data_IF_828555556449
#
_entry.id   IF_828555556449
#
_cell.length_a   1.000
_cell.length_b   1.000
_cell.length_c   1.000
_cell.angle_alpha   90.00
_cell.angle_beta   90.00
_cell.angle_gamma   90.00
#
_symmetry.space_group_name_H-M   'P 1'
#
loop_
_entity.id
_entity.type
_entity.pdbx_description
1 polymer ?
#
# COMPACT_ATOMS: atom_id res chain seq x y z
N UNK A 1 37.91 -10.34 -45.90
CA UNK A 1 37.44 -8.82 -45.05
C UNK A 1 35.79 -8.76 -44.92
N UNK A 2 35.22 -9.53 -45.30
CA UNK A 2 33.32 -9.58 -45.09
C UNK A 2 33.24 -10.28 -43.52
N UNK A 3 33.63 -11.03 -43.80
CA UNK A 3 33.64 -12.06 -42.21
C UNK A 3 34.14 -11.11 -40.96
N UNK A 4 35.05 -10.57 -41.11
CA UNK A 4 35.49 -9.94 -39.83
C UNK A 4 34.72 -8.28 -39.77
N UNK A 5 34.33 -7.90 -40.90
CA UNK A 5 33.68 -6.97 -40.52
C UNK A 5 32.27 -6.87 -39.66
N UNK A 6 31.69 -8.51 -40.00
CA UNK A 6 30.32 -8.67 -39.21
C UNK A 6 30.68 -9.10 -37.96
N UNK A 7 31.87 -9.81 -37.84
CA UNK A 7 32.19 -10.07 -36.43
C UNK A 7 32.07 -8.70 -35.55
N UNK A 8 32.97 -7.83 -36.11
CA UNK A 8 33.12 -6.34 -35.28
C UNK A 8 31.39 -5.36 -35.52
N UNK A 9 30.72 -5.81 -36.09
CA UNK A 9 29.61 -5.21 -35.95
C UNK A 9 28.83 -6.00 -34.60
N UNK A 10 28.56 -7.47 -35.29
CA UNK A 10 27.86 -7.91 -33.85
C UNK A 10 28.62 -7.60 -32.58
N UNK A 11 29.90 -7.69 -32.73
CA UNK A 11 30.80 -7.41 -31.13
C UNK A 11 30.13 -6.04 -30.62
N UNK A 12 30.15 -5.06 -31.85
CA UNK A 12 29.39 -3.64 -31.18
C UNK A 12 28.54 -3.30 -30.96
N UNK A 13 27.39 -4.22 -30.98
CA UNK A 13 26.08 -4.80 -30.79
C UNK A 13 25.61 -5.20 -29.72
N UNK A 14 26.32 -5.88 -29.35
CA UNK A 14 26.30 -7.02 -28.02
C UNK A 14 26.83 -5.79 -27.25
N UNK A 15 27.89 -4.97 -27.32
CA UNK A 15 28.16 -3.66 -26.35
C UNK A 15 27.57 -2.95 -26.10
N UNK A 16 26.67 -2.35 -27.09
CA UNK A 16 25.48 -1.76 -27.05
C UNK A 16 24.35 -2.42 -26.12
N UNK A 17 23.85 -3.56 -26.33
CA UNK A 17 23.24 -4.13 -25.58
C UNK A 17 23.19 -4.11 -24.25
N UNK A 18 24.58 -4.23 -24.01
CA UNK A 18 25.04 -4.54 -22.44
C UNK A 18 24.62 -2.78 -21.92
N UNK A 19 25.58 -1.43 -22.40
CA UNK A 19 25.06 -0.25 -22.17
C UNK A 19 23.79 0.13 -22.11
N UNK A 20 23.07 -0.36 -23.00
CA UNK A 20 21.41 0.13 -22.73
C UNK A 20 20.65 -0.55 -22.16
N UNK A 21 20.96 -2.12 -21.18
CA UNK A 21 21.08 -2.21 -19.94
C UNK A 21 21.72 -1.67 -18.54
N UNK A 22 21.27 -0.04 -18.68
CA UNK A 22 22.30 0.78 -17.47
C UNK A 22 21.40 0.49 -16.74
N UNK A 23 22.22 -0.05 -15.65
CA UNK A 23 21.98 -0.42 -14.04
C UNK A 23 21.12 0.73 -13.20
N UNK A 24 19.68 0.47 -13.60
CA UNK A 24 18.82 1.32 -13.01
C UNK A 24 18.60 0.41 -11.66
N UNK A 25 19.48 0.80 -10.82
CA UNK A 25 19.70 0.45 -9.21
C UNK A 25 18.66 1.01 -8.37
N UNK A 26 17.04 0.87 -8.90
CA UNK A 26 16.02 1.55 -8.65
C UNK A 26 15.14 0.50 -7.67
N UNK A 27 14.72 1.34 -6.27
CA UNK A 27 13.69 0.67 -5.59
C UNK A 27 12.75 0.62 -6.38
N UNK A 28 11.83 -0.33 -6.35
CA UNK A 28 10.32 -0.26 -6.57
C UNK A 28 9.72 -0.67 -5.50
N UNK A 29 8.61 0.11 -5.98
CA UNK A 29 7.52 -0.24 -4.38
C UNK A 29 6.02 -0.37 -5.28
N UNK A 30 5.96 -1.40 -5.40
CA UNK A 30 4.56 -2.43 -5.82
C UNK A 30 3.29 -2.08 -4.73
N UNK A 31 2.48 -2.00 -5.22
CA UNK A 31 1.00 -2.54 -4.37
C UNK A 31 0.01 -3.23 -4.78
N UNK A 32 -0.19 -3.90 -3.43
CA UNK A 32 -1.11 -5.18 -3.21
C UNK A 32 -2.21 -4.56 -2.60
N UNK A 33 -3.01 -3.94 -3.48
CA UNK A 33 -4.60 -3.87 -3.05
C UNK A 33 -5.12 -5.61 -2.59
N UNK A 34 -5.57 -6.09 -1.58
CA UNK A 34 -6.01 -7.53 -1.74
C UNK A 34 -7.07 -7.67 -0.29
N UNK A 35 -8.13 -8.12 -0.40
CA UNK A 35 -8.86 -8.27 0.63
C UNK A 35 -9.91 -7.92 0.99
N UNK A 36 -11.18 -7.30 0.74
CA UNK A 36 -12.54 -7.15 1.50
C UNK A 36 -13.34 -8.16 1.75
N UNK A 37 -12.92 -8.11 3.02
CA UNK A 37 -14.31 -8.99 4.03
C UNK A 37 -15.74 -7.97 4.11
N UNK A 38 -16.50 -9.01 3.56
CA UNK A 38 -17.61 -7.82 3.80
C UNK A 38 -18.69 -9.36 4.23
N UNK A 39 -19.68 -8.60 5.45
CA UNK A 39 -20.86 -9.64 5.88
C UNK A 39 -22.47 -8.58 5.24
N UNK A 40 -23.02 -9.45 4.89
CA UNK A 40 -24.18 -9.28 4.45
C UNK A 40 -24.40 -8.36 3.39
N UNK A 41 -25.09 -6.93 3.67
CA UNK A 41 -25.06 -5.41 2.78
C UNK A 41 -23.85 -4.63 2.76
N UNK A 42 -22.78 -4.94 4.02
CA UNK A 42 -21.75 -4.27 3.63
C UNK A 42 -20.44 -4.59 2.22
N UNK A 43 -20.06 -3.77 1.41
CA UNK A 43 -19.26 -4.04 0.93
C UNK A 43 -18.42 -2.88 0.62
N UNK A 44 -16.88 -3.15 0.71
CA UNK A 44 -16.07 -1.90 0.89
C UNK A 44 -14.93 -2.20 -0.56
N UNK A 45 -14.44 -1.03 -0.93
CA UNK A 45 -13.13 -0.93 -1.95
C UNK A 45 -12.47 0.33 -1.13
N UNK A 46 -10.62 -0.44 -1.59
CA UNK A 46 -10.14 0.45 -1.24
C UNK A 46 -9.00 1.47 -2.48
N UNK A 47 -9.75 2.45 -1.98
CA UNK A 47 -9.55 3.53 -3.30
C UNK A 47 -7.74 4.10 -2.67
N UNK A 48 -6.89 3.75 -4.01
CA UNK A 48 -5.39 4.28 -4.06
C UNK A 48 -5.33 5.43 -5.24
N UNK A 49 -4.68 6.52 -4.97
CA UNK A 49 -4.32 7.32 -5.58
C UNK A 49 -3.31 8.29 -4.91
N UNK A 50 -2.77 8.96 -6.50
CA UNK A 50 -1.30 10.10 -5.91
C UNK A 50 -1.14 10.82 -6.58
N UNK A 51 -0.75 12.38 -6.03
CA UNK A 51 -0.55 13.43 -6.52
C UNK A 51 0.59 13.45 -7.52
N UNK A 52 0.57 13.66 -8.82
CA UNK A 52 1.06 14.01 -10.15
C UNK A 52 1.12 15.75 -10.12
N UNK A 53 2.47 16.27 -9.34
CA UNK A 53 2.17 17.46 -8.79
C UNK A 53 1.09 18.16 -8.49
N UNK A 54 0.05 18.79 -9.07
CA UNK A 54 -1.65 19.07 -8.37
C UNK A 54 -2.40 18.44 -8.91
N UNK A 55 -2.53 17.23 -9.82
CA UNK A 55 -3.34 16.65 -10.20
C UNK A 55 -3.69 15.40 -9.69
N UNK A 56 -4.61 14.84 -8.98
CA UNK A 56 -4.84 13.40 -8.15
C UNK A 56 -4.86 12.13 -9.25
N UNK A 57 -4.12 10.98 -9.40
CA UNK A 57 -4.21 10.03 -10.65
C UNK A 57 -4.57 9.02 -10.01
N UNK A 58 -4.84 7.85 -9.94
CA UNK A 58 -4.89 6.54 -9.96
C UNK A 58 -3.48 6.15 -9.49
N UNK A 59 -3.12 5.41 -8.35
CA UNK A 59 -1.90 4.96 -7.83
C UNK A 59 -1.96 3.95 -9.08
N UNK A 60 -0.17 3.70 -9.67
CA UNK A 60 0.02 2.72 -10.81
C UNK A 60 -0.17 1.23 -10.15
N UNK A 61 -0.95 0.35 -11.00
CA UNK A 61 -1.27 -0.93 -10.50
C UNK A 61 0.55 -1.82 -10.35
N UNK A 62 1.21 -1.06 -11.36
CA UNK A 62 3.17 -1.26 -11.60
C UNK A 62 3.90 -0.97 -10.27
N UNK A 63 3.22 -0.08 -8.91
CA UNK A 63 3.67 0.37 -8.47
C UNK A 63 4.74 1.41 -8.83
N UNK A 64 5.64 2.15 -8.30
CA UNK A 64 6.55 3.04 -8.31
C UNK A 64 8.12 2.74 -8.38
N UNK A 65 8.61 2.88 -9.36
CA UNK A 65 10.38 3.05 -9.72
C UNK A 65 11.18 3.97 -9.53
N UNK A 66 12.28 3.60 -9.16
CA UNK A 66 13.36 5.19 -8.86
C UNK A 66 13.27 5.54 -7.40
N UNK A 67 13.08 4.87 -6.95
CA UNK A 67 13.06 5.39 -5.37
C UNK A 67 14.28 5.23 -4.68
N UNK A 68 14.21 6.52 -3.58
CA UNK A 68 15.37 6.66 -3.60
C UNK A 68 15.56 6.68 -1.99
N UNK A 69 16.87 6.28 -1.03
CA UNK A 69 16.90 6.55 0.27
C UNK A 69 16.56 7.85 0.49
N UNK A 70 15.98 8.45 1.97
CA UNK A 70 14.84 9.44 2.18
C UNK A 70 13.98 10.11 1.31
N UNK A 71 13.72 9.61 0.04
CA UNK A 71 12.88 10.05 -0.93
C UNK A 71 11.21 10.11 0.00
N UNK A 72 10.62 10.65 -0.55
CA UNK A 72 8.89 10.37 -0.38
C UNK A 72 8.03 10.12 -1.46
N UNK A 73 6.96 9.20 -1.31
CA UNK A 73 6.26 8.82 -2.84
C UNK A 73 5.01 9.22 -2.28
N UNK A 74 4.16 10.19 -3.22
CA UNK A 74 2.98 10.18 -2.85
C UNK A 74 2.05 9.04 -2.87
N UNK A 75 1.13 8.10 -1.95
CA UNK A 75 -0.12 7.38 -2.20
C UNK A 75 -0.62 7.86 -0.70
N UNK A 76 -1.85 7.81 -1.08
CA UNK A 76 -3.31 8.29 -1.00
C UNK A 76 -4.08 7.08 -0.86
N UNK A 77 -4.58 6.91 0.50
CA UNK A 77 -5.50 5.38 0.64
C UNK A 77 -6.79 6.07 1.35
N UNK A 78 -7.53 5.81 0.59
CA UNK A 78 -9.11 5.79 1.29
C UNK A 78 -9.99 4.13 1.13
N UNK A 79 -11.13 4.27 1.77
CA UNK A 79 -11.61 3.08 1.81
C UNK A 79 -13.31 3.81 1.41
N UNK A 80 -13.84 3.04 0.04
CA UNK A 80 -15.26 3.48 -0.37
C UNK A 80 -16.49 2.40 0.29
N UNK A 81 -17.27 3.06 0.51
CA UNK A 81 -18.29 1.75 1.27
C UNK A 81 -19.16 1.90 0.41
N UNK A 82 -19.27 0.47 -0.61
CA UNK A 82 -19.71 0.47 -2.12
C UNK A 82 -21.33 -0.60 -1.96
N UNK A 83 -21.58 -0.47 -0.46
CA UNK A 83 -22.44 -1.07 -0.03
C UNK A 83 -23.77 -0.31 -0.20
N UNK A 84 -24.60 -1.13 0.54
CA UNK A 84 -26.01 -0.65 1.10
C UNK A 84 -26.11 0.08 2.17
N UNK A 85 -25.64 -0.36 3.36
CA UNK A 85 -25.51 -0.12 4.52
C UNK A 85 -24.69 0.65 4.97
N UNK A 86 -25.07 1.39 6.21
CA UNK A 86 -23.86 2.58 6.74
C UNK A 86 -22.77 1.30 7.28
N UNK A 87 -21.56 1.94 8.00
CA UNK A 87 -20.57 0.72 7.83
C UNK A 87 -19.08 1.30 8.86
N UNK A 88 -18.51 0.85 9.88
CA UNK A 88 -18.01 1.01 10.74
C UNK A 88 -16.39 0.52 9.77
N UNK A 89 -15.27 1.01 9.49
CA UNK A 89 -14.35 0.30 8.63
C UNK A 89 -13.19 0.30 9.52
N UNK A 90 -12.23 -0.66 9.35
CA UNK A 90 -10.73 -0.63 9.85
C UNK A 90 -10.06 -1.38 8.81
N UNK A 91 -8.86 -1.05 9.12
CA UNK A 91 -7.70 -1.62 8.07
C UNK A 91 -6.21 -1.62 8.99
N UNK A 92 -5.87 -2.87 8.12
CA UNK A 92 -4.28 -3.26 8.49
C UNK A 92 -3.55 -3.18 7.31
N UNK A 93 -2.26 -2.49 7.39
CA UNK A 93 -1.19 -2.12 6.56
C UNK A 93 -0.09 -3.25 6.71
N UNK A 94 0.10 -3.68 5.78
CA UNK A 94 1.65 -4.58 5.35
C UNK A 94 2.06 -3.92 5.16
N UNK A 95 3.55 -4.34 5.61
CA UNK A 95 4.60 -3.67 4.51
C UNK A 95 5.55 -4.69 4.61
N UNK A 96 5.97 -5.07 3.38
CA UNK A 96 7.53 -5.84 2.87
C UNK A 96 8.21 -5.46 1.49
N UNK A 97 9.77 -5.38 2.27
CA UNK A 97 10.79 -5.31 1.66
C UNK A 97 11.65 -6.23 1.10
N UNK A 98 12.06 -6.66 -0.21
CA UNK A 98 12.53 -7.66 -1.13
C UNK A 98 13.33 -7.31 -2.04
N UNK A 99 14.59 -7.85 -1.63
CA UNK A 99 15.88 -7.41 -2.37
C UNK A 99 15.44 -8.31 -4.28
N UNK A 100 16.06 -7.70 -5.23
CA UNK A 100 16.62 -8.32 -6.38
C UNK A 100 16.87 -9.97 -6.26
N UNK A 101 16.90 -10.61 -5.83
CA UNK A 101 16.97 -11.84 -5.46
C UNK A 101 16.33 -12.88 -4.60
N UNK A 102 14.89 -11.69 -4.63
CA UNK A 102 13.87 -11.85 -3.28
C UNK A 102 14.15 -12.64 -1.90
N UNK A 103 15.27 -12.03 -1.47
CA UNK A 103 15.44 -12.05 -0.29
C UNK A 103 14.54 -10.84 0.59
N UNK A 104 14.06 -11.41 1.49
CA UNK A 104 13.08 -10.71 2.40
C UNK A 104 14.09 -9.61 3.23
N UNK A 105 13.97 -8.18 3.31
CA UNK A 105 14.88 -7.32 4.41
C UNK A 105 13.69 -6.55 4.85
N UNK A 106 14.83 -5.71 6.27
CA UNK A 106 14.10 -5.15 6.97
C UNK A 106 12.77 -4.27 6.33
N UNK A 107 11.52 -4.23 6.23
CA UNK A 107 10.76 -3.47 5.83
C UNK A 107 10.23 -2.30 6.61
N UNK A 108 10.96 -1.99 7.74
CA UNK A 108 10.95 -0.71 8.90
C UNK A 108 11.74 0.19 8.52
N UNK A 109 12.43 0.48 7.04
CA UNK A 109 12.68 1.54 5.96
C UNK A 109 11.92 1.92 5.68
N UNK A 110 10.27 1.65 5.62
CA UNK A 110 9.26 2.16 4.22
C UNK A 110 8.62 3.07 6.28
N UNK A 111 8.38 3.85 6.13
CA UNK A 111 7.17 4.42 6.98
C UNK A 111 5.91 5.03 6.64
N UNK A 112 4.87 5.32 6.89
CA UNK A 112 3.93 6.52 6.95
C UNK A 112 3.60 7.05 7.98
N UNK A 113 2.51 8.19 8.07
CA UNK A 113 1.83 8.50 9.05
C UNK A 113 0.37 8.42 8.78
N UNK A 114 -0.32 8.04 10.00
CA UNK A 114 -1.97 8.13 9.84
C UNK A 114 -2.47 9.41 10.03
N UNK A 115 -3.31 9.83 9.39
CA UNK A 115 -3.89 10.80 9.52
C UNK A 115 -5.31 11.22 10.29
N UNK A 116 -5.88 11.44 10.98
CA UNK A 116 -6.90 11.88 11.79
C UNK A 116 -8.13 11.82 10.18
N UNK A 117 -9.15 11.36 10.79
CA UNK A 117 -9.94 10.33 12.11
C UNK A 117 -9.55 9.39 12.12
N UNK A 118 -8.89 8.67 11.71
CA UNK A 118 -8.21 7.48 11.76
C UNK A 118 -7.32 7.19 13.32
N UNK A 119 -7.04 6.03 13.49
CA UNK A 119 -7.05 6.05 14.87
C UNK A 119 -5.84 4.51 15.08
N UNK A 120 -5.00 4.38 15.94
CA UNK A 120 -4.27 2.81 15.96
C UNK A 120 -4.90 2.66 17.08
N UNK A 121 -5.30 1.38 16.47
CA UNK A 121 -6.15 0.15 18.06
C UNK A 121 -4.92 -0.44 18.88
N UNK A 122 -3.74 -0.64 18.35
CA UNK A 122 -2.57 -1.40 19.07
C UNK A 122 -2.87 -3.26 18.98
N UNK A 123 -3.55 -3.31 18.12
CA UNK A 123 -3.84 -4.70 17.76
C UNK A 123 -3.40 -4.97 16.45
N UNK A 124 -2.88 -3.88 15.75
CA UNK A 124 -2.47 -3.78 13.99
C UNK A 124 -3.41 -3.90 13.16
N UNK A 125 -4.31 -3.11 13.43
CA UNK A 125 -5.66 -2.43 12.85
C UNK A 125 -5.45 -1.05 13.26
N UNK A 126 -6.07 0.26 12.39
CA UNK A 126 -6.66 1.44 12.22
C UNK A 126 -7.59 1.60 12.00
N UNK A 127 -8.46 1.97 13.07
CA UNK A 127 -10.03 2.74 13.06
C UNK A 127 -10.36 3.80 12.39
N UNK A 128 -10.94 3.77 11.21
CA UNK A 128 -11.90 5.27 11.28
C UNK A 128 -13.14 5.30 12.67
N UNK A 129 -12.53 6.46 13.16
CA UNK A 129 -13.78 6.68 14.04
C UNK A 129 -15.07 7.04 13.79
N UNK A 130 -15.55 7.15 12.50
CA UNK A 130 -17.06 7.61 12.05
C UNK A 130 -17.07 6.62 11.13
N UNK A 131 -18.84 6.45 11.24
CA UNK A 131 -19.74 5.27 10.48
C UNK A 131 -19.79 6.20 8.87
N UNK A 132 -19.15 5.35 7.83
CA UNK A 132 -19.46 5.45 6.14
C UNK A 132 -20.57 5.38 6.09
N UNK A 133 -21.47 6.32 5.39
CA UNK A 133 -22.84 6.09 4.74
C UNK A 133 -22.61 5.29 3.57
N UNK A 134 -23.66 4.41 3.14
CA UNK A 134 -23.57 3.80 2.04
C UNK A 134 -22.92 4.88 0.61
N UNK A 135 -22.63 4.77 -0.25
CA UNK A 135 -21.86 5.26 -1.29
C UNK A 135 -20.65 6.21 -0.96
N UNK A 136 -20.46 6.50 0.48
CA UNK A 136 -19.47 6.87 1.23
C UNK A 136 -18.26 6.84 0.90
N UNK A 137 -16.52 7.80 1.30
CA UNK A 137 -15.65 7.86 1.77
C UNK A 137 -15.22 7.79 3.04
N UNK A 138 -14.34 7.42 3.17
CA UNK A 138 -13.02 7.85 4.57
C UNK A 138 -12.33 8.96 3.99
N UNK A 139 -12.54 9.87 5.04
CA UNK A 139 -10.92 10.79 5.08
C UNK A 139 -9.74 9.15 4.60
N UNK A 140 -8.37 10.13 4.00
CA UNK A 140 -7.46 9.89 4.15
C UNK A 140 -6.49 8.54 5.23
N UNK A 141 -6.15 7.40 5.33
CA UNK A 141 -5.62 6.77 5.87
C UNK A 141 -4.17 7.17 6.05
N UNK A 142 -3.23 7.52 4.51
CA UNK A 142 -1.93 8.45 4.90
C UNK A 142 -2.04 8.91 3.33
N UNK A 143 -1.20 9.64 3.16
CA UNK A 143 -0.53 10.41 2.25
C UNK A 143 0.63 10.05 1.28
N UNK A 144 1.21 9.97 2.18
CA UNK A 144 2.66 9.77 1.35
C UNK A 144 3.72 8.46 2.23
N UNK A 145 3.81 7.76 1.38
CA UNK A 145 5.13 6.90 1.71
C UNK A 145 6.81 7.96 1.96
N UNK A 146 7.20 7.11 3.13
CA UNK A 146 8.76 7.53 3.16
C UNK A 146 9.54 6.38 3.50
N UNK A 147 10.76 6.35 3.04
CA UNK A 147 11.89 5.59 2.90
C UNK A 147 12.88 6.29 3.31
N UNK A 148 13.66 5.28 4.21
CA UNK A 148 14.48 5.92 5.70
C UNK A 148 15.76 6.61 5.01
N UNK A 149 16.42 7.50 5.01
CA UNK A 149 17.25 8.19 4.48
C UNK A 149 18.85 7.63 4.81
N UNK A 150 18.72 6.71 5.52
CA UNK A 150 19.87 5.44 5.87
C UNK A 150 19.75 4.12 5.00
N UNK A 151 18.68 4.01 4.40
CA UNK A 151 18.88 2.88 3.79
C UNK A 151 20.68 2.57 3.05
N UNK A 152 21.09 1.36 3.32
CA UNK A 152 22.20 1.19 2.48
C UNK A 152 22.52 0.52 1.33
N UNK A 153 23.05 -0.32 0.73
CA UNK A 153 23.47 -0.74 -0.95
C UNK A 153 22.53 -1.85 -0.80
N UNK A 154 22.67 -2.57 0.34
CA UNK A 154 21.42 -3.89 0.29
C UNK A 154 20.09 -3.58 -0.50
N UNK A 155 19.04 -2.53 -0.40
CA UNK A 155 18.35 -1.65 -1.37
C UNK A 155 18.49 -1.37 -2.13
N UNK A 156 19.71 -1.38 -3.33
CA UNK A 156 19.31 -1.63 -4.19
C UNK A 156 18.74 -2.42 -5.22
N UNK A 157 18.00 -1.83 -5.96
CA UNK A 157 16.91 -3.00 -6.94
C UNK A 157 16.28 -3.62 -6.10
N UNK A 158 16.21 -3.33 -4.54
CA UNK A 158 14.84 -3.75 -4.09
C UNK A 158 13.50 -3.56 -4.51
N UNK A 159 12.18 -4.38 -4.22
CA UNK A 159 10.75 -4.08 -4.18
C UNK A 159 9.84 -3.95 -2.80
N UNK A 160 9.59 -2.89 -2.44
CA UNK A 160 8.46 -2.60 -1.33
C UNK A 160 7.12 -2.79 -1.81
N UNK A 161 6.09 -3.76 -1.14
CA UNK A 161 5.10 -3.92 -1.34
C UNK A 161 4.04 -3.55 0.03
N UNK A 162 3.58 -2.65 -0.57
CA UNK A 162 2.49 -1.87 0.83
C UNK A 162 1.07 -2.61 0.75
N UNK A 163 0.92 -2.99 1.56
CA UNK A 163 -0.61 -4.14 1.33
C UNK A 163 -1.65 -3.68 2.47
N UNK A 164 -2.97 -3.05 1.56
CA UNK A 164 -3.96 -2.64 2.80
C UNK A 164 -4.86 -3.40 2.55
N UNK A 165 -5.34 -4.36 3.34
CA UNK A 165 -6.53 -5.05 4.52
C UNK A 165 -7.52 -4.12 4.79
N UNK A 166 -9.11 -4.15 4.20
CA UNK A 166 -9.93 -2.98 4.68
C UNK A 166 -10.93 -3.91 5.16
N UNK A 167 -11.78 -3.67 6.15
CA UNK A 167 -12.69 -4.86 6.74
C UNK A 167 -13.81 -3.64 7.44
N UNK A 168 -14.72 -4.26 7.27
CA UNK A 168 -16.10 -3.30 7.68
C UNK A 168 -17.19 -4.20 8.04
N UNK A 169 -17.88 -3.75 9.12
CA UNK A 169 -18.92 -3.97 10.00
C UNK A 169 -19.99 -3.32 9.27
N UNK A 170 -21.49 -3.42 9.59
CA UNK A 170 -22.65 -2.82 9.31
C UNK A 170 -22.71 -1.70 11.04
N UNK A 171 -23.17 -1.13 11.13
CA UNK A 171 -23.22 0.00 12.00
C UNK A 171 -24.80 -0.57 12.35
N UNK A 172 -25.84 -0.87 12.08
CA UNK A 172 -26.88 -1.67 12.43
C UNK A 172 -26.23 -3.06 13.00
N UNK A 173 -27.18 -3.08 14.31
CA UNK A 173 -26.79 -4.00 15.26
C UNK A 173 -25.03 -4.38 15.75
N UNK A 174 -24.45 -3.29 15.42
CA UNK A 174 -22.77 -3.18 15.91
C UNK A 174 -23.17 -2.00 16.56
N UNK A 175 -23.69 -1.56 17.51
CA UNK A 175 -23.38 -0.04 17.94
C UNK A 175 -21.80 0.09 18.78
N UNK A 176 -21.47 0.71 18.90
CA UNK A 176 -20.37 1.54 19.67
C UNK A 176 -20.95 1.21 21.14
N UNK A 177 -20.39 0.61 22.14
CA UNK A 177 -20.83 0.42 23.46
C UNK A 177 -20.44 1.84 24.47
N UNK A 178 -21.27 2.10 25.16
CA UNK A 178 -21.50 3.42 25.81
C UNK A 178 -19.98 3.88 26.68
N UNK A 179 -19.22 3.02 26.90
CA UNK A 179 -17.65 3.38 27.44
C UNK A 179 -16.86 2.73 26.50
N UNK A 180 -16.71 2.70 25.28
CA UNK A 180 -16.01 1.72 24.38
C UNK A 180 -15.90 3.22 22.81
N UNK A 181 -14.87 2.65 21.93
CA UNK A 181 -14.94 3.16 20.88
C UNK A 181 -15.40 2.09 19.70
N UNK A 182 -14.92 2.69 18.64
CA UNK A 182 -15.19 1.75 17.55
C UNK A 182 -14.31 0.40 17.13
N UNK A 183 -12.99 0.51 18.04
CA UNK A 183 -12.70 -0.98 18.52
C UNK A 183 -13.51 -2.07 18.79
N UNK A 184 -14.02 -1.48 19.80
CA UNK A 184 -14.82 -2.45 20.62
C UNK A 184 -16.45 -3.06 20.16
N UNK A 185 -16.53 -2.44 18.61
CA UNK A 185 -17.35 -2.64 18.32
C UNK A 185 -18.02 -4.03 17.89
N UNK A 186 -19.21 -5.18 18.44
CA UNK A 186 -18.94 -6.37 17.85
C UNK A 186 -19.28 -6.47 16.45
N UNK A 187 -19.13 -7.62 16.41
CA UNK A 187 -19.23 -8.63 14.76
C UNK A 187 -17.39 -7.99 14.04
N UNK A 188 -16.65 -7.41 14.14
CA UNK A 188 -15.63 -7.04 13.60
C UNK A 188 -15.41 -9.13 13.19
N UNK A 189 -14.56 -9.04 11.90
CA UNK A 189 -13.80 -10.20 11.67
C UNK A 189 -12.74 -11.03 12.63
N UNK A 190 -12.66 -12.56 12.71
CA UNK A 190 -12.07 -12.66 13.61
C UNK A 190 -12.28 -12.38 15.28
N UNK A 191 -12.91 -11.37 15.51
CA UNK A 191 -13.68 -11.16 16.96
C UNK A 191 -14.52 -12.37 17.95
N UNK A 192 -14.20 -13.61 17.61
CA UNK A 192 -14.92 -14.88 18.21
C UNK A 192 -13.82 -15.05 19.20
N UNK A 193 -14.58 -14.35 20.23
CA UNK A 193 -14.91 -15.25 21.61
C UNK A 193 -13.51 -15.58 22.17
N UNK A 194 -12.90 -14.75 23.15
CA UNK A 194 -12.06 -15.43 23.73
C UNK A 194 -13.17 -15.96 25.27
N UNK A 195 -13.54 -16.80 25.05
CA UNK A 195 -13.89 -17.15 26.21
C UNK A 195 -13.34 -18.02 27.62
#
# INVERSE_FOLDING_TARGET
>A
MKKRKILLISLLTMILAITAMGSSAFFNAEDTAHNVITSGSVKIAVVETMLDGTEVKDFPAEGITGVMPGSTVSKIVRIQNTGSAEAWIRVRVGTTVHSGEDAELDARVVGFSVEEPWVDGGDGYYYYTKAVPAGGETEELFREVRFDPNMGNEYQNCTAYITVEAEAVQTANNPIPAEGTVRDVAGWPGAEGVD
#
